data_IF_485043815440
#
_entry.id   IF_485043815440
#
_cell.length_a   1.000
_cell.length_b   1.000
_cell.length_c   1.000
_cell.angle_alpha   90.00
_cell.angle_beta   90.00
_cell.angle_gamma   90.00
#
_symmetry.space_group_name_H-M   'P 1'
#
loop_
_entity.id
_entity.type
_entity.pdbx_description
1 polymer ?
#
# COMPACT_ATOMS: atom_id res chain seq x y z
N UNK A 1 -55.02 28.91 45.15
CA UNK A 1 -54.78 29.79 44.09
C UNK A 1 -53.43 29.89 44.14
N UNK A 2 -52.88 28.90 43.25
CA UNK A 2 -51.34 28.82 42.19
C UNK A 2 -51.71 29.51 41.04
N UNK A 3 -50.45 30.05 40.68
CA UNK A 3 -50.49 30.37 38.75
C UNK A 3 -49.87 29.34 38.52
N UNK A 4 -51.27 29.24 37.08
CA UNK A 4 -50.68 28.22 36.11
C UNK A 4 -49.57 29.11 35.13
N UNK A 5 -49.26 27.95 34.33
CA UNK A 5 -48.41 29.01 33.41
C UNK A 5 -47.41 27.39 32.39
N UNK A 6 -48.31 26.46 31.86
CA UNK A 6 -47.49 25.77 30.52
C UNK A 6 -46.24 25.74 30.34
N UNK A 7 -45.77 24.94 29.73
CA UNK A 7 -44.79 24.50 29.14
C UNK A 7 -45.13 23.97 27.60
N UNK A 8 -44.26 24.18 26.58
CA UNK A 8 -42.64 23.37 26.50
C UNK A 8 -41.71 23.98 25.74
N UNK A 9 -41.10 23.87 25.13
CA UNK A 9 -39.97 23.86 24.57
C UNK A 9 -38.17 24.47 24.75
N UNK A 10 -37.30 23.94 24.74
CA UNK A 10 -36.94 23.23 23.88
C UNK A 10 -35.74 22.15 24.22
N UNK A 11 -35.59 21.11 23.56
CA UNK A 11 -35.03 19.91 24.00
C UNK A 11 -34.55 19.53 22.17
N UNK A 12 -33.36 19.02 21.89
CA UNK A 12 -32.63 19.11 20.28
C UNK A 12 -32.23 20.72 19.85
N UNK A 13 -30.81 21.00 19.11
CA UNK A 13 -29.81 20.04 19.33
C UNK A 13 -28.54 20.82 18.39
N UNK A 14 -27.43 20.09 17.95
CA UNK A 14 -26.64 19.89 17.03
C UNK A 14 -25.59 21.08 17.53
N UNK A 15 -24.44 21.15 17.44
CA UNK A 15 -23.85 21.06 16.38
C UNK A 15 -22.77 19.98 16.82
N UNK A 16 -22.97 18.55 16.22
CA UNK A 16 -21.54 17.49 16.01
C UNK A 16 -21.32 17.44 14.75
N UNK A 17 -21.11 18.53 14.43
CA UNK A 17 -20.85 18.73 12.69
C UNK A 17 -19.14 18.96 12.05
N UNK A 18 -18.12 19.10 12.79
CA UNK A 18 -16.91 19.45 12.42
C UNK A 18 -16.34 17.88 12.31
N UNK A 19 -17.13 16.77 11.86
CA UNK A 19 -16.54 15.38 12.00
C UNK A 19 -16.86 15.35 10.42
N UNK A 20 -17.38 15.70 9.71
CA UNK A 20 -17.54 15.14 8.19
C UNK A 20 -16.11 15.86 7.27
N UNK A 21 -15.85 16.68 7.65
CA UNK A 21 -14.88 17.48 6.72
C UNK A 21 -13.43 16.54 6.63
N UNK A 22 -12.78 16.53 8.24
CA UNK A 22 -11.73 15.54 8.16
C UNK A 22 -12.36 14.05 7.94
N UNK A 23 -13.00 13.62 7.53
CA UNK A 23 -13.26 11.77 7.63
C UNK A 23 -12.96 12.14 6.01
N UNK A 24 -13.83 13.21 5.24
CA UNK A 24 -13.42 12.92 3.98
C UNK A 24 -12.53 12.95 3.24
N UNK A 25 -11.33 13.70 3.79
CA UNK A 25 -10.21 14.35 4.08
C UNK A 25 -9.19 12.98 3.97
N UNK A 26 -9.54 12.73 5.35
CA UNK A 26 -8.57 11.00 5.96
C UNK A 26 -8.83 10.30 4.69
N UNK A 27 -9.90 9.65 4.17
CA UNK A 27 -10.42 8.78 3.42
C UNK A 27 -9.57 8.90 1.73
N UNK A 28 -9.81 10.20 1.22
CA UNK A 28 -8.52 10.17 0.04
C UNK A 28 -7.46 10.20 0.12
N UNK A 29 -6.97 10.38 1.15
CA UNK A 29 -5.40 10.66 1.26
C UNK A 29 -5.57 8.64 1.59
N UNK A 30 -5.95 8.32 2.11
CA UNK A 30 -5.82 6.36 2.25
C UNK A 30 -6.09 5.92 1.10
N UNK A 31 -6.98 6.18 0.10
CA UNK A 31 -7.20 6.24 -0.85
C UNK A 31 -6.03 6.05 -2.25
N UNK A 32 -5.65 7.69 -1.99
CA UNK A 32 -4.45 7.85 -2.86
C UNK A 32 -3.10 7.01 -2.70
N UNK A 33 -3.45 6.89 -1.21
CA UNK A 33 -1.74 6.02 -0.73
C UNK A 33 -2.31 4.27 -0.97
N UNK A 34 -3.09 3.83 -1.18
CA UNK A 34 -3.51 2.46 -1.23
C UNK A 34 -3.27 2.17 -3.06
N UNK A 35 -4.06 3.09 -3.88
CA UNK A 35 -3.73 3.31 -5.16
C UNK A 35 -1.82 3.36 -5.33
N UNK A 36 -1.28 4.01 -4.89
CA UNK A 36 0.15 4.55 -5.10
C UNK A 36 1.06 2.87 -4.96
N UNK A 37 0.29 2.51 -3.93
CA UNK A 37 1.11 1.10 -3.29
C UNK A 37 1.08 0.08 -4.36
N UNK A 38 -0.62 0.09 -4.96
CA UNK A 38 -0.92 -1.29 -5.77
C UNK A 38 -0.27 -0.66 -7.14
N UNK A 39 -0.04 0.47 -7.85
CA UNK A 39 1.05 0.54 -8.58
C UNK A 39 2.32 0.48 -8.25
N UNK A 40 3.24 0.72 -7.25
CA UNK A 40 4.65 0.25 -6.95
C UNK A 40 4.44 -1.24 -6.71
N UNK A 41 3.57 -1.66 -6.31
CA UNK A 41 3.37 -3.76 -6.26
C UNK A 41 3.49 -4.52 -7.70
N UNK A 42 2.41 -3.88 -8.57
CA UNK A 42 2.39 -4.07 -9.79
C UNK A 42 3.72 -3.96 -10.80
N UNK A 43 4.38 -2.79 -10.77
CA UNK A 43 5.89 -2.35 -11.44
C UNK A 43 7.17 -3.44 -10.56
N UNK A 44 7.13 -3.22 -9.26
CA UNK A 44 8.17 -4.37 -9.03
C UNK A 44 8.21 -5.79 -9.33
N UNK A 45 6.44 -6.08 -9.13
CA UNK A 45 6.52 -7.73 -9.50
C UNK A 45 7.02 -7.80 -10.80
N UNK A 46 6.23 -6.65 -11.51
CA UNK A 46 6.62 -6.98 -13.27
C UNK A 46 8.22 -7.13 -13.73
N UNK A 47 9.26 -6.18 -12.79
CA UNK A 47 10.64 -6.06 -12.33
C UNK A 47 10.87 -7.53 -12.05
N UNK A 48 10.63 -8.22 -11.16
CA UNK A 48 10.86 -9.39 -10.10
C UNK A 48 11.18 -10.59 -11.53
N UNK A 49 9.77 -10.29 -12.22
CA UNK A 49 9.58 -10.96 -13.64
C UNK A 49 10.66 -11.47 -14.35
N UNK A 50 10.71 -10.00 -15.08
CA UNK A 50 11.99 -9.52 -15.79
C UNK A 50 13.38 -10.34 -15.19
N UNK A 51 13.72 -9.69 -14.17
CA UNK A 51 15.30 -10.16 -13.27
C UNK A 51 15.22 -11.61 -13.54
N UNK A 52 14.41 -12.61 -13.45
CA UNK A 52 13.69 -14.23 -13.32
C UNK A 52 14.44 -14.60 -14.57
N UNK A 53 13.73 -13.92 -15.58
CA UNK A 53 13.93 -14.43 -16.69
C UNK A 53 15.24 -14.31 -17.32
N UNK A 54 15.70 -13.03 -17.03
CA UNK A 54 17.26 -12.66 -17.46
C UNK A 54 17.96 -13.25 -16.62
N UNK A 55 17.98 -14.21 -15.60
CA UNK A 55 18.59 -15.01 -14.72
C UNK A 55 18.55 -16.41 -15.34
N UNK A 56 17.63 -16.54 -15.85
CA UNK A 56 17.49 -17.95 -16.20
C UNK A 56 18.08 -18.18 -17.56
N UNK A 57 18.23 -16.91 -18.59
CA UNK A 57 19.08 -17.19 -19.34
C UNK A 57 20.41 -16.71 -19.46
N UNK A 58 20.98 -16.16 -18.08
CA UNK A 58 22.34 -16.12 -17.77
C UNK A 58 23.03 -17.41 -17.32
N UNK A 59 22.10 -18.30 -16.64
CA UNK A 59 22.61 -19.74 -16.01
C UNK A 59 22.33 -20.64 -17.09
N UNK A 60 21.77 -20.11 -18.35
CA UNK A 60 21.53 -20.88 -19.18
C UNK A 60 22.85 -21.09 -20.62
N UNK A 61 23.23 -19.53 -20.49
CA UNK A 61 24.61 -18.99 -20.88
C UNK A 61 25.71 -19.77 -20.05
N UNK A 62 25.77 -19.56 -18.91
CA UNK A 62 26.44 -20.26 -18.10
C UNK A 62 27.59 -21.84 -18.12
N UNK A 63 28.55 -21.94 -18.15
CA UNK A 63 28.59 -23.88 -18.23
C UNK A 63 28.75 -24.11 -16.60
N UNK A 64 28.14 -25.42 -16.55
CA UNK A 64 27.27 -26.10 -15.63
C UNK A 64 28.39 -25.84 -14.54
N UNK A 65 29.93 -25.46 -14.23
CA UNK A 65 30.73 -25.74 -12.83
C UNK A 65 31.22 -24.40 -12.87
N UNK A 66 30.77 -23.07 -13.69
CA UNK A 66 31.39 -21.76 -13.37
C UNK A 66 30.17 -21.14 -12.36
N UNK A 67 30.47 -20.71 -11.11
CA UNK A 67 29.89 -19.30 -10.56
C UNK A 67 29.95 -18.33 -11.28
N UNK A 68 29.09 -17.54 -12.13
CA UNK A 68 29.21 -16.22 -13.04
C UNK A 68 28.51 -14.91 -12.08
N UNK A 69 29.92 -14.28 -12.22
CA UNK A 69 29.59 -13.13 -11.47
C UNK A 69 27.97 -12.77 -11.38
N UNK A 70 27.63 -12.33 -13.14
CA UNK A 70 26.60 -11.77 -13.33
C UNK A 70 25.25 -12.34 -12.33
N UNK A 71 25.26 -13.82 -12.34
CA UNK A 71 24.20 -14.59 -12.15
C UNK A 71 23.97 -14.32 -10.46
N UNK A 72 25.43 -14.13 -10.05
CA UNK A 72 25.17 -13.80 -8.53
C UNK A 72 24.83 -12.46 -8.39
N UNK A 73 25.36 -11.58 -8.94
CA UNK A 73 24.65 -10.17 -8.80
C UNK A 73 22.74 -9.84 -9.28
N UNK A 74 22.79 -10.95 -10.18
CA UNK A 74 21.15 -10.91 -10.73
C UNK A 74 19.98 -11.39 -9.17
N UNK A 75 20.76 -12.49 -8.52
CA UNK A 75 20.40 -13.05 -7.57
C UNK A 75 19.83 -12.40 -6.31
N UNK A 76 21.14 -11.55 -6.03
CA UNK A 76 20.79 -10.62 -4.83
C UNK A 76 19.89 -9.20 -5.52
N UNK A 77 19.84 -8.73 -6.50
CA UNK A 77 18.74 -7.77 -6.85
C UNK A 77 17.07 -8.49 -6.82
N UNK A 78 17.16 -9.73 -7.26
CA UNK A 78 15.57 -10.61 -7.02
C UNK A 78 15.28 -10.96 -6.02
N UNK A 79 16.67 -10.77 -5.10
CA UNK A 79 16.37 -11.02 -3.62
C UNK A 79 15.78 -9.79 -2.89
N UNK A 80 16.56 -8.61 -2.87
CA UNK A 80 15.96 -7.42 -2.72
C UNK A 80 14.38 -7.07 -3.03
N UNK A 81 14.04 -6.81 -4.12
CA UNK A 81 13.23 -6.65 -4.42
C UNK A 81 11.98 -7.74 -4.15
N UNK A 82 12.47 -8.61 -3.89
CA UNK A 82 10.90 -9.63 -3.26
C UNK A 82 10.94 -9.27 -1.62
N UNK A 83 11.89 -8.82 -1.42
CA UNK A 83 11.85 -8.58 0.09
C UNK A 83 10.83 -7.55 0.05
N UNK A 84 11.32 -6.27 -0.84
CA UNK A 84 10.33 -5.33 -1.06
C UNK A 84 9.19 -5.32 -0.87
N UNK A 85 8.44 -6.43 -2.11
CA UNK A 85 7.50 -6.58 -2.72
C UNK A 85 6.13 -7.21 -1.56
N UNK A 86 7.06 -7.99 -0.47
CA UNK A 86 6.58 -8.55 0.12
C UNK A 86 6.07 -7.73 1.52
N UNK A 87 7.37 -6.98 1.91
CA UNK A 87 6.61 -5.51 2.77
C UNK A 87 5.77 -4.92 2.35
N UNK A 88 5.66 -4.15 0.87
CA UNK A 88 4.79 -3.55 0.52
C UNK A 88 3.21 -4.91 0.82
N UNK A 89 3.02 -5.48 0.04
CA UNK A 89 2.09 -6.15 0.30
C UNK A 89 1.08 -6.58 1.36
N UNK A 90 2.10 -6.59 2.77
CA UNK A 90 2.06 -6.26 4.37
C UNK A 90 1.40 -5.16 4.51
N UNK A 91 1.05 -4.02 3.72
CA UNK A 91 1.16 -2.75 4.18
C UNK A 91 2.34 -1.84 4.99
N UNK A 92 3.34 -2.09 5.30
CA UNK A 92 4.76 -1.78 5.46
C UNK A 92 5.70 -0.92 4.52
#
# INVERSE_FOLDING_TARGET
MPPDGSNPTMRAGRNGDSGGEGQHLQEQLADRRNSERQKELVADTEKLFQLAQQLRDEVAKSNKDQLSIPVIKRSEQIEKLARSVREKMRGY
#
